data_IF_619306108931
#
_entry.id   IF_619306108931
#
_cell.length_a   1.000
_cell.length_b   1.000
_cell.length_c   1.000
_cell.angle_alpha   90.00
_cell.angle_beta   90.00
_cell.angle_gamma   90.00
#
_symmetry.space_group_name_H-M   'P 1'
#
loop_
_entity.id
_entity.type
_entity.pdbx_description
1 polymer ?
#
# COMPACT_ATOMS: atom_id res chain seq x y z
N UNK A 1 -40.29 -15.81 20.30
CA UNK A 1 -40.31 -15.37 18.93
C UNK A 1 -39.71 -13.95 19.72
N UNK A 2 -38.89 -13.39 19.71
CA UNK A 2 -38.51 -11.79 20.23
C UNK A 2 -37.44 -11.14 19.11
N UNK A 3 -38.62 -9.96 18.80
CA UNK A 3 -37.95 -9.19 17.59
C UNK A 3 -36.80 -8.04 18.05
N UNK A 4 -36.49 -7.75 16.90
CA UNK A 4 -35.26 -7.32 16.85
C UNK A 4 -34.98 -5.87 17.48
N UNK A 5 -36.04 -5.15 17.86
CA UNK A 5 -35.71 -4.07 19.01
C UNK A 5 -36.85 -4.36 20.03
N UNK A 6 -35.44 -3.90 20.83
CA UNK A 6 -35.62 -3.73 22.34
C UNK A 6 -36.61 -2.20 22.38
N UNK A 7 -37.46 -1.79 23.24
CA UNK A 7 -37.70 -0.44 23.11
C UNK A 7 -36.66 0.34 24.33
N UNK A 8 -36.33 1.28 24.17
CA UNK A 8 -35.58 2.19 24.58
C UNK A 8 -36.23 2.18 26.15
N UNK A 9 -35.80 1.77 26.86
CA UNK A 9 -36.71 2.38 28.06
C UNK A 9 -36.53 3.79 28.53
N UNK A 10 -37.36 4.56 29.19
CA UNK A 10 -36.99 5.93 29.64
C UNK A 10 -37.13 5.81 31.21
N UNK A 11 -35.82 5.49 31.48
CA UNK A 11 -35.56 5.72 32.81
C UNK A 11 -33.86 6.73 33.02
N UNK A 12 -33.90 7.47 33.47
CA UNK A 12 -33.06 8.10 34.71
C UNK A 12 -33.88 10.09 34.49
N UNK A 13 -34.37 10.26 35.33
CA UNK A 13 -34.86 11.73 35.09
C UNK A 13 -33.83 12.27 36.30
N UNK A 14 -32.93 12.43 36.81
CA UNK A 14 -32.13 12.78 37.71
C UNK A 14 -30.55 12.93 37.56
N UNK A 15 -29.96 12.11 35.80
CA UNK A 15 -28.75 12.34 35.46
C UNK A 15 -28.20 13.47 34.80
N UNK A 16 -29.76 14.24 34.37
CA UNK A 16 -29.70 15.61 33.38
C UNK A 16 -28.53 16.84 33.67
N UNK A 17 -27.76 16.90 34.26
CA UNK A 17 -27.59 17.94 34.60
C UNK A 17 -25.68 17.86 34.91
N UNK A 18 -24.84 16.78 34.39
CA UNK A 18 -23.29 16.50 33.96
C UNK A 18 -22.76 16.34 32.77
N UNK A 19 -23.10 15.60 31.95
CA UNK A 19 -22.73 15.40 30.47
C UNK A 19 -22.37 16.95 29.51
N UNK A 20 -22.29 18.14 30.20
CA UNK A 20 -21.93 18.63 29.24
C UNK A 20 -20.69 18.52 28.97
N UNK A 21 -20.44 18.34 27.66
CA UNK A 21 -19.68 18.02 26.55
C UNK A 21 -18.28 18.69 27.21
N UNK A 22 -17.13 17.76 27.76
CA UNK A 22 -15.94 18.29 27.64
C UNK A 22 -15.52 19.24 26.77
N UNK A 23 -15.13 20.58 26.76
CA UNK A 23 -15.19 21.04 25.82
C UNK A 23 -13.06 20.68 25.33
N UNK A 24 -13.54 19.85 23.99
CA UNK A 24 -12.73 19.05 23.53
C UNK A 24 -11.41 20.09 23.52
N UNK A 25 -10.35 20.17 24.82
CA UNK A 25 -9.01 20.61 24.92
C UNK A 25 -7.97 20.39 23.47
N UNK A 26 -8.14 21.60 22.83
CA UNK A 26 -7.67 21.83 22.10
C UNK A 26 -5.64 21.69 22.03
N UNK A 27 -5.66 19.95 22.21
CA UNK A 27 -3.72 19.82 22.36
C UNK A 27 -3.63 20.38 21.27
N UNK A 28 -2.43 21.37 21.56
CA UNK A 28 -1.84 22.06 19.96
C UNK A 28 -1.09 20.54 19.32
N UNK A 29 -1.68 20.47 18.12
CA UNK A 29 -0.67 19.46 17.00
C UNK A 29 0.61 19.61 17.21
N UNK A 30 1.58 18.62 17.66
CA UNK A 30 2.64 18.67 17.98
C UNK A 30 3.39 18.68 16.27
N UNK A 31 4.28 19.48 15.92
CA UNK A 31 4.77 19.66 14.34
C UNK A 31 5.24 17.64 14.47
N UNK A 32 6.32 17.21 14.94
CA UNK A 32 6.49 15.66 15.29
C UNK A 32 5.05 15.00 14.43
N UNK A 33 4.14 15.28 14.36
CA UNK A 33 3.22 14.54 14.23
C UNK A 33 2.05 15.01 12.94
N UNK A 34 2.50 15.93 12.72
CA UNK A 34 2.32 16.84 11.12
C UNK A 34 3.58 16.31 10.33
N UNK A 35 4.92 15.98 10.72
CA UNK A 35 5.74 15.46 9.59
C UNK A 35 5.68 14.09 9.07
N UNK A 36 4.90 12.95 9.61
CA UNK A 36 4.48 11.73 8.86
C UNK A 36 3.83 11.76 7.90
N UNK A 37 2.57 12.16 8.25
CA UNK A 37 1.25 12.55 7.66
C UNK A 37 1.57 13.23 6.35
N UNK A 38 2.69 14.49 6.08
CA UNK A 38 2.78 15.38 4.82
C UNK A 38 3.99 14.09 4.25
N UNK A 39 4.71 12.94 4.50
CA UNK A 39 5.00 11.87 3.78
C UNK A 39 4.02 11.20 3.35
N UNK A 40 3.32 10.70 3.86
CA UNK A 40 1.75 10.25 3.75
C UNK A 40 1.07 11.02 2.52
N UNK A 41 0.80 11.82 2.61
CA UNK A 41 0.46 12.97 1.45
C UNK A 41 1.25 13.04 0.10
N UNK A 42 2.54 13.40 0.04
CA UNK A 42 3.49 13.28 -0.67
C UNK A 42 3.41 11.84 -1.45
N UNK A 43 3.42 10.98 -1.12
CA UNK A 43 3.28 9.49 -1.70
C UNK A 43 2.03 9.38 -2.40
N UNK A 44 0.51 9.61 -1.61
CA UNK A 44 -0.63 9.57 -2.45
C UNK A 44 -0.26 11.00 -3.82
N UNK A 45 0.08 11.87 -3.53
CA UNK A 45 0.44 12.62 -4.65
C UNK A 45 1.58 12.14 -5.45
N UNK A 46 2.79 11.45 -5.58
CA UNK A 46 3.08 10.29 -6.41
C UNK A 46 2.02 9.44 -7.26
N UNK A 47 1.72 9.02 -6.21
CA UNK A 47 0.74 8.10 -7.10
C UNK A 47 -0.13 8.43 -7.88
N UNK A 48 -0.84 9.70 -8.01
CA UNK A 48 -1.93 10.24 -8.61
C UNK A 48 -1.22 10.64 -9.40
N UNK A 49 0.25 11.30 -9.57
CA UNK A 49 1.11 11.87 -10.63
C UNK A 49 1.16 10.90 -11.73
N UNK A 50 1.23 9.50 -10.65
CA UNK A 50 1.65 8.22 -11.61
C UNK A 50 0.36 8.19 -12.65
N UNK A 51 -0.52 8.08 -12.21
CA UNK A 51 -1.98 8.01 -12.80
C UNK A 51 -1.91 9.15 -14.43
N UNK A 52 -1.91 9.99 -13.95
CA UNK A 52 -1.93 11.23 -14.67
C UNK A 52 -0.80 10.81 -15.97
N UNK A 53 0.69 10.80 -15.39
CA UNK A 53 1.34 10.39 -16.60
C UNK A 53 1.12 9.31 -17.51
N UNK A 54 0.56 8.29 -16.56
CA UNK A 54 0.31 7.20 -17.47
C UNK A 54 -1.05 7.87 -18.85
N UNK A 55 -2.05 8.65 -18.34
CA UNK A 55 -2.99 9.56 -19.31
C UNK A 55 -2.68 10.22 -20.42
N UNK A 56 -1.21 10.45 -20.29
CA UNK A 56 -0.78 11.50 -21.02
C UNK A 56 0.29 10.70 -21.77
N UNK A 57 0.63 8.77 -21.69
CA UNK A 57 1.36 8.28 -22.42
C UNK A 57 2.53 8.29 -21.66
N UNK A 58 3.14 8.78 -21.10
CA UNK A 58 4.78 8.95 -20.57
C UNK A 58 4.30 7.96 -19.59
N UNK A 59 4.71 6.49 -19.98
CA UNK A 59 4.57 5.12 -18.72
C UNK A 59 5.94 4.97 -18.22
N UNK A 60 7.17 5.62 -18.99
CA UNK A 60 8.32 5.47 -17.93
C UNK A 60 8.54 6.47 -16.89
N UNK A 61 7.65 7.98 -16.87
CA UNK A 61 7.57 8.71 -15.53
C UNK A 61 6.42 7.97 -14.78
N UNK A 62 5.25 7.46 -15.29
CA UNK A 62 4.45 6.76 -14.53
C UNK A 62 4.89 6.10 -13.79
N UNK A 63 5.17 4.83 -14.26
CA UNK A 63 6.10 3.86 -13.15
C UNK A 63 7.52 4.30 -12.05
N UNK A 64 8.76 5.57 -12.80
CA UNK A 64 9.09 6.25 -11.58
C UNK A 64 8.76 6.60 -10.87
N UNK A 65 7.13 7.50 -11.24
CA UNK A 65 6.39 8.57 -9.86
C UNK A 65 5.67 7.18 -8.70
N UNK A 66 5.50 6.16 -9.43
CA UNK A 66 5.00 4.76 -8.60
C UNK A 66 6.02 4.58 -7.73
N UNK A 67 7.42 4.02 -8.40
CA UNK A 67 8.04 3.50 -7.65
C UNK A 67 8.84 4.99 -6.10
N UNK A 68 8.42 6.19 -6.34
CA UNK A 68 8.60 6.72 -5.66
C UNK A 68 7.64 6.93 -4.74
N UNK A 69 6.47 6.88 -4.80
CA UNK A 69 5.35 6.81 -4.23
C UNK A 69 5.59 5.41 -3.10
N UNK A 70 5.62 4.42 -3.73
CA UNK A 70 6.30 2.86 -2.73
C UNK A 70 7.78 3.66 -1.85
N UNK A 71 8.36 4.71 -2.06
CA UNK A 71 9.79 4.89 -1.32
C UNK A 71 9.08 5.97 -0.04
N UNK A 72 8.36 6.80 -0.51
CA UNK A 72 7.34 7.78 0.37
C UNK A 72 7.02 7.04 1.59
N UNK A 73 6.13 6.18 0.93
CA UNK A 73 5.12 4.87 1.98
C UNK A 73 6.12 4.28 3.08
N UNK A 74 7.14 3.89 2.21
CA UNK A 74 8.08 3.24 3.15
C UNK A 74 8.89 3.78 4.14
N UNK A 75 8.74 5.17 3.88
CA UNK A 75 9.53 6.15 4.95
C UNK A 75 8.54 6.70 5.85
N UNK A 76 7.63 7.18 5.48
CA UNK A 76 6.10 7.91 6.10
C UNK A 76 6.84 6.92 7.96
N UNK A 77 6.24 5.58 7.85
CA UNK A 77 5.96 4.54 8.55
C UNK A 77 7.33 4.22 9.59
N UNK A 78 8.53 4.73 8.63
CA UNK A 78 9.57 4.54 9.47
C UNK A 78 10.03 6.35 10.57
N UNK A 79 9.54 6.87 9.87
CA UNK A 79 9.51 8.48 10.32
C UNK A 79 8.05 8.41 11.88
N UNK A 80 6.95 8.10 11.55
CA UNK A 80 6.07 7.58 12.52
C UNK A 80 6.83 7.04 13.55
N UNK A 81 7.35 6.08 13.39
CA UNK A 81 8.25 5.44 14.62
C UNK A 81 9.58 5.69 15.05
N UNK A 82 9.94 6.58 14.60
CA UNK A 82 11.50 7.64 15.16
C UNK A 82 11.02 8.75 15.65
N UNK A 83 10.12 9.53 15.65
CA UNK A 83 9.43 10.69 16.29
C UNK A 83 8.72 9.80 17.29
N UNK A 84 8.12 8.54 17.64
CA UNK A 84 7.27 8.50 18.37
C UNK A 84 5.59 9.33 18.17
N UNK A 85 5.36 8.91 17.08
CA UNK A 85 3.94 10.43 16.70
C UNK A 85 3.28 9.48 15.84
N UNK A 86 2.90 8.29 16.65
CA UNK A 86 1.90 6.95 15.66
C UNK A 86 0.35 8.05 16.15
N UNK A 87 -0.35 8.20 14.89
CA UNK A 87 -2.12 8.92 15.61
C UNK A 87 -2.54 8.05 14.92
N UNK A 88 -4.04 7.67 15.43
CA UNK A 88 -5.25 6.99 14.56
C UNK A 88 -5.65 7.86 13.38
N UNK A 89 -5.41 8.89 13.33
CA UNK A 89 -5.77 9.68 12.10
C UNK A 89 -4.57 9.47 10.70
N UNK A 90 -2.71 9.34 11.41
CA UNK A 90 -2.00 8.98 10.45
C UNK A 90 -2.04 7.48 10.02
N UNK A 91 -2.82 6.37 10.78
CA UNK A 91 -2.80 4.87 10.37
C UNK A 91 -3.62 4.84 9.12
N UNK A 92 -5.05 5.36 9.56
CA UNK A 92 -5.94 5.36 8.47
C UNK A 92 -5.78 6.33 6.99
N UNK A 93 -4.77 7.53 6.95
CA UNK A 93 -4.46 8.51 5.54
C UNK A 93 -3.27 7.22 5.04
N UNK A 94 -2.70 6.60 6.15
CA UNK A 94 -1.40 5.41 5.18
C UNK A 94 -2.62 4.15 4.38
N UNK A 95 -3.57 3.93 5.08
CA UNK A 95 -4.23 2.94 4.55
C UNK A 95 -5.10 3.21 3.43
N UNK A 96 -5.69 4.56 3.11
CA UNK A 96 -6.03 5.13 2.21
C UNK A 96 -5.08 5.90 0.86
N UNK A 97 -4.09 6.27 1.62
CA UNK A 97 -3.01 5.80 0.54
C UNK A 97 -1.91 4.76 0.36
N UNK A 98 -1.65 3.58 0.79
CA UNK A 98 -1.51 2.25 0.31
C UNK A 98 -2.83 2.01 -1.17
N UNK A 99 -4.19 1.76 -0.63
CA UNK A 99 -5.59 1.64 -0.88
C UNK A 99 -4.87 2.29 -2.79
N UNK A 100 -4.54 3.77 -2.82
CA UNK A 100 -4.47 4.40 -3.91
C UNK A 100 -3.33 4.30 -4.59
N UNK A 101 -2.46 3.67 -4.27
CA UNK A 101 -0.71 3.63 -4.87
C UNK A 101 -0.35 2.42 -5.04
N UNK A 102 -1.29 1.67 -3.79
CA UNK A 102 -0.89 -0.27 -4.69
C UNK A 102 -2.17 -0.95 -5.34
N UNK A 103 -3.44 -0.43 -5.12
CA UNK A 103 -4.62 -0.76 -5.67
C UNK A 103 -4.96 -0.29 -6.93
N UNK A 104 -5.33 1.33 -6.38
CA UNK A 104 -6.34 1.97 -7.84
C UNK A 104 -4.82 2.18 -9.00
N UNK A 105 -3.42 2.69 -9.10
CA UNK A 105 -2.68 3.01 -9.53
C UNK A 105 -2.24 2.39 -10.95
N UNK A 106 -1.57 1.03 -9.91
CA UNK A 106 -1.04 0.10 -11.19
C UNK A 106 -2.36 -0.64 -11.98
N UNK A 107 -3.48 -0.41 -11.49
CA UNK A 107 -4.66 -1.23 -12.42
C UNK A 107 -5.02 -0.26 -13.63
N UNK A 108 -4.71 0.98 -13.28
CA UNK A 108 -5.03 2.42 -14.01
C UNK A 108 -4.24 2.20 -15.31
N UNK A 109 -2.37 1.91 -14.71
CA UNK A 109 -1.30 2.87 -15.79
C UNK A 109 -1.49 1.14 -16.47
N UNK A 110 -1.74 -0.11 -16.25
CA UNK A 110 -1.88 -1.37 -17.02
C UNK A 110 -3.28 -1.36 -18.05
N UNK A 111 -4.55 -0.54 -17.65
CA UNK A 111 -5.86 -0.75 -18.29
C UNK A 111 -5.46 0.63 -19.47
N UNK A 112 -4.68 2.04 -18.99
CA UNK A 112 -3.90 2.34 -19.87
C UNK A 112 -3.36 2.39 -20.77
N UNK A 113 -1.86 1.76 -20.52
CA UNK A 113 -0.91 0.73 -21.55
C UNK A 113 -1.55 -0.26 -22.26
N UNK A 114 -2.30 -0.78 -21.84
CA UNK A 114 -3.11 -2.17 -22.88
C UNK A 114 -3.62 -2.98 -22.73
N UNK A 115 -4.35 -2.71 -21.85
CA UNK A 115 -6.13 -3.75 -21.60
C UNK A 115 -7.16 -2.40 -21.62
N UNK A 116 -6.88 -1.55 -22.24
CA UNK A 116 -7.84 -0.46 -22.77
C UNK A 116 -8.36 -1.17 -24.46
N UNK A 117 -7.67 -1.76 -24.86
CA UNK A 117 -7.51 -2.34 -26.49
C UNK A 117 -8.75 -3.35 -26.07
N UNK A 118 -8.60 -4.24 -24.67
CA UNK A 118 -9.88 -5.19 -24.47
C UNK A 118 -11.15 -4.49 -23.75
N UNK A 119 -11.43 -3.19 -24.10
CA UNK A 119 -12.66 -2.15 -23.75
C UNK A 119 -13.11 -2.82 -22.50
N UNK A 120 -14.60 -2.87 -22.23
CA UNK A 120 -14.85 -3.81 -20.68
C UNK A 120 -14.08 -4.58 -20.06
N UNK A 121 -13.80 -5.09 -20.84
CA UNK A 121 -13.02 -6.76 -20.19
C UNK A 121 -11.57 -6.36 -19.40
N UNK A 122 -10.90 -5.28 -20.13
CA UNK A 122 -9.54 -4.39 -19.76
C UNK A 122 -10.28 -3.59 -18.65
N UNK A 123 -10.93 -3.03 -18.52
CA UNK A 123 -11.35 -2.33 -17.32
C UNK A 123 -12.16 -3.13 -15.75
N UNK A 124 -12.53 -4.19 -16.44
CA UNK A 124 -13.26 -5.24 -15.20
C UNK A 124 -11.69 -5.54 -14.41
N UNK A 125 -11.21 -5.75 -15.43
CA UNK A 125 -9.91 -6.67 -14.85
C UNK A 125 -9.14 -5.56 -13.81
N UNK A 126 -9.04 -4.54 -14.03
CA UNK A 126 -8.29 -3.20 -13.07
C UNK A 126 -9.08 -2.97 -12.04
N UNK A 127 -10.68 -3.11 -12.42
CA UNK A 127 -11.30 -2.60 -11.13
C UNK A 127 -11.58 -3.80 -10.16
N UNK A 128 -10.77 -5.02 -11.06
CA UNK A 128 -10.88 -6.21 -10.28
C UNK A 128 -9.61 -6.44 -9.19
N UNK A 129 -8.46 -6.26 -9.68
CA UNK A 129 -7.33 -5.97 -9.04
C UNK A 129 -7.36 -4.95 -7.94
N UNK A 130 -7.91 -4.09 -7.99
CA UNK A 130 -8.31 -3.01 -6.94
C UNK A 130 -9.23 -3.15 -6.11
N UNK A 131 -10.20 -4.08 -6.28
CA UNK A 131 -10.70 -4.77 -4.72
C UNK A 131 -10.42 -5.28 -4.37
N UNK A 132 -9.75 -6.48 -5.25
CA UNK A 132 -8.39 -7.44 -4.67
C UNK A 132 -7.57 -6.73 -3.60
N UNK A 133 -7.28 -5.67 -3.60
CA UNK A 133 -6.03 -4.80 -3.02
C UNK A 133 -6.99 -4.43 -2.05
N UNK A 134 -7.69 -3.75 -1.62
CA UNK A 134 -8.98 -3.13 -1.09
C UNK A 134 -9.01 -4.54 -0.14
N UNK A 135 -9.78 -5.23 -0.64
CA UNK A 135 -9.66 -6.73 0.51
C UNK A 135 -8.62 -6.92 1.37
N UNK A 136 -7.72 -7.37 0.60
CA UNK A 136 -6.76 -7.51 1.33
C UNK A 136 -6.13 -6.45 2.59
N UNK A 137 -6.27 -4.99 2.31
CA UNK A 137 -5.87 -4.22 3.15
C UNK A 137 -6.58 -3.99 4.32
N UNK A 138 -8.20 -4.39 3.86
CA UNK A 138 -8.91 -4.47 4.98
C UNK A 138 -9.23 -5.16 6.06
N UNK A 139 -9.01 -6.65 5.30
CA UNK A 139 -8.56 -7.85 6.22
C UNK A 139 -6.90 -7.90 7.09
N UNK A 140 -6.43 -6.80 6.59
CA UNK A 140 -4.91 -6.35 7.33
C UNK A 140 -5.07 -5.44 8.46
N UNK A 141 -5.96 -4.62 8.25
CA UNK A 141 -6.19 -3.43 9.67
C UNK A 141 -6.83 -4.32 10.40
N UNK A 142 -7.86 -4.73 10.25
CA UNK A 142 -8.76 -5.75 11.21
C UNK A 142 -7.84 -6.94 11.71
N UNK A 143 -7.01 -7.61 11.01
CA UNK A 143 -6.78 -8.20 12.05
C UNK A 143 -5.06 -7.51 13.16
N UNK A 144 -5.04 -6.26 12.76
CA UNK A 144 -3.68 -5.71 13.33
C UNK A 144 -4.71 -5.05 14.83
N UNK A 145 -6.05 -4.59 14.11
CA UNK A 145 -6.75 -4.01 15.47
C UNK A 145 -7.38 -5.26 16.26
N UNK A 146 -7.67 -6.39 16.23
CA UNK A 146 -7.68 -7.61 16.79
C UNK A 146 -6.08 -7.46 17.45
N UNK A 147 -5.04 -8.17 17.07
CA UNK A 147 -3.74 -7.96 18.17
C UNK A 147 -3.59 -6.82 18.84
N UNK A 148 -3.81 -6.01 18.45
CA UNK A 148 -3.41 -4.94 19.82
C UNK A 148 -4.36 -4.79 21.13
N UNK A 149 -5.85 -5.28 20.99
CA UNK A 149 -6.78 -5.99 21.78
C UNK A 149 -6.20 -6.99 22.57
N UNK A 150 -5.62 -7.86 22.08
CA UNK A 150 -5.38 -9.43 22.32
C UNK A 150 -4.18 -9.41 23.60
N UNK A 151 -2.83 -8.64 23.39
CA UNK A 151 -1.81 -8.86 23.95
C UNK A 151 -1.35 -10.15 24.13
N UNK A 152 -1.38 -10.97 23.05
CA UNK A 152 -0.59 -12.46 22.96
C UNK A 152 0.17 -12.53 22.21
N UNK A 153 1.62 -12.99 22.56
CA UNK A 153 2.51 -13.20 21.90
C UNK A 153 2.52 -14.68 21.24
N UNK A 154 1.87 -14.64 19.65
CA UNK A 154 1.68 -15.27 18.91
C UNK A 154 3.22 -15.65 18.40
N UNK A 155 3.29 -16.98 18.26
CA UNK A 155 4.77 -17.67 17.41
C UNK A 155 4.29 -17.54 15.91
N UNK A 156 3.08 -17.44 15.68
CA UNK A 156 2.62 -16.92 14.06
C UNK A 156 3.02 -15.39 13.69
N UNK A 157 3.56 -14.56 14.69
CA UNK A 157 3.77 -13.40 13.83
C UNK A 157 4.84 -13.24 13.22
N UNK A 158 5.51 -14.25 12.51
CA UNK A 158 6.68 -14.68 11.47
C UNK A 158 6.49 -14.36 10.33
N UNK A 159 4.81 -15.20 9.85
CA UNK A 159 4.47 -14.79 8.31
C UNK A 159 3.69 -13.71 8.34
N UNK A 160 4.04 -13.09 6.70
CA UNK A 160 2.74 -12.60 6.47
C UNK A 160 1.79 -13.30 5.52
N UNK A 161 0.51 -12.84 6.10
CA UNK A 161 -0.92 -13.80 5.18
C UNK A 161 -1.23 -13.10 3.97
N UNK A 162 -0.66 -13.81 2.75
CA UNK A 162 -0.59 -13.26 1.18
C UNK A 162 0.61 -12.08 0.87
N UNK A 163 0.20 -11.77 -0.34
CA UNK A 163 1.41 -11.16 -0.95
C UNK A 163 1.42 -9.80 -0.15
N UNK A 164 2.34 -8.74 0.16
CA UNK A 164 2.86 -7.38 0.48
C UNK A 164 1.74 -6.69 -0.66
N UNK A 165 1.38 -5.62 -0.36
CA UNK A 165 0.68 -4.31 -1.06
C UNK A 165 1.79 -4.29 -2.42
N UNK A 166 2.86 -3.32 -1.63
CA UNK A 166 3.75 -3.06 -2.66
C UNK A 166 4.24 -3.94 -3.43
N UNK A 167 4.83 -5.15 -3.39
CA UNK A 167 4.89 -6.01 -3.92
C UNK A 167 4.12 -6.51 -4.92
N UNK A 168 2.51 -6.72 -4.74
CA UNK A 168 1.78 -6.88 -5.78
C UNK A 168 1.25 -5.82 -6.86
N UNK A 169 1.45 -4.63 -6.16
CA UNK A 169 1.97 -3.33 -7.14
C UNK A 169 2.67 -3.75 -8.19
N UNK A 170 3.59 -3.92 -7.78
CA UNK A 170 5.19 -4.50 -8.84
C UNK A 170 4.74 -5.25 -9.35
N UNK A 171 4.52 -6.24 -9.39
CA UNK A 171 3.98 -7.28 -9.85
C UNK A 171 2.86 -7.84 -11.16
N UNK A 172 2.29 -6.32 -10.82
CA UNK A 172 1.02 -5.94 -12.15
C UNK A 172 1.56 -5.04 -12.80
N UNK A 173 2.75 -4.31 -12.71
CA UNK A 173 3.61 -3.18 -13.49
C UNK A 173 4.33 -3.86 -13.78
N UNK A 174 5.19 -5.53 -13.76
CA UNK A 174 5.57 -6.26 -14.73
C UNK A 174 6.04 -6.25 -16.13
N UNK A 175 4.94 -6.42 -16.86
CA UNK A 175 4.80 -7.16 -18.14
C UNK A 175 5.22 -5.29 -18.58
N UNK A 176 4.76 -4.26 -18.23
CA UNK A 176 5.13 -2.93 -18.77
C UNK A 176 6.45 -2.66 -18.64
N UNK A 177 7.15 -3.06 -17.76
CA UNK A 177 8.54 -3.01 -17.79
C UNK A 177 9.49 -3.97 -17.76
N UNK A 178 8.78 -5.16 -18.45
CA UNK A 178 9.72 -6.18 -19.70
C UNK A 178 9.56 -5.38 -20.85
N UNK A 179 8.55 -4.90 -21.06
CA UNK A 179 8.33 -4.05 -22.91
C UNK A 179 9.70 -3.07 -23.11
N UNK A 180 9.60 -2.21 -21.74
CA UNK A 180 10.81 -1.07 -21.62
C UNK A 180 12.27 -1.52 -21.60
N UNK A 181 12.23 -2.80 -20.96
CA UNK A 181 13.46 -3.50 -21.40
C UNK A 181 14.01 -4.04 -22.59
N UNK A 182 12.77 -4.31 -23.10
CA UNK A 182 12.98 -4.91 -24.77
C UNK A 182 12.33 -6.09 -25.11
N UNK A 183 11.60 -6.76 -24.16
CA UNK A 183 10.28 -7.90 -24.39
C UNK A 183 9.55 -7.35 -25.68
N UNK A 184 9.56 -7.53 -27.26
CA UNK A 184 8.34 -7.20 -27.47
C UNK A 184 6.86 -7.86 -26.85
N UNK A 185 6.08 -6.61 -26.61
CA UNK A 185 5.16 -6.99 -25.82
C UNK A 185 3.71 -6.25 -26.75
N UNK A 186 3.23 -6.64 -27.77
CA UNK A 186 2.09 -6.11 -28.72
C UNK A 186 0.71 -6.53 -27.97
N UNK A 187 -0.29 -5.84 -28.70
CA UNK A 187 -1.33 -5.79 -28.59
C UNK A 187 -1.96 -6.93 -28.48
N UNK A 188 -1.34 -8.55 -28.84
CA UNK A 188 -1.50 -9.71 -29.00
C UNK A 188 -1.57 -10.57 -27.45
N UNK A 189 -0.85 -9.54 -26.95
CA UNK A 189 -0.65 -9.80 -25.34
C UNK A 189 -1.83 -9.31 -24.18
N UNK A 190 -2.56 -8.91 -24.72
CA UNK A 190 -3.59 -7.98 -24.21
C UNK A 190 -4.35 -9.22 -23.12
N UNK A 191 -4.63 -10.54 -23.89
CA UNK A 191 -5.53 -11.16 -22.98
C UNK A 191 -4.54 -12.17 -22.60
N UNK A 192 -3.41 -12.72 -22.49
CA UNK A 192 -2.48 -13.09 -21.74
C UNK A 192 -2.18 -12.34 -20.12
N UNK A 193 -2.21 -11.07 -20.89
CA UNK A 193 -1.82 -10.07 -19.49
C UNK A 193 -3.03 -9.45 -18.19
N UNK A 194 -4.35 -9.58 -19.26
CA UNK A 194 -5.25 -9.77 -18.36
C UNK A 194 -5.44 -10.76 -17.57
N UNK A 195 -5.52 -11.99 -17.93
CA UNK A 195 -5.44 -13.33 -17.62
C UNK A 195 -4.28 -13.07 -15.84
N UNK A 196 -3.25 -12.38 -16.40
CA UNK A 196 -1.72 -12.40 -15.47
C UNK A 196 -2.27 -11.50 -13.82
N UNK A 197 -2.87 -10.26 -14.83
CA UNK A 197 -3.44 -9.52 -13.39
C UNK A 197 -4.40 -9.94 -12.57
N UNK A 198 -5.58 -10.78 -13.30
CA UNK A 198 -6.65 -11.32 -12.00
C UNK A 198 -5.41 -12.44 -11.34
N UNK A 199 -4.82 -13.46 -11.64
CA UNK A 199 -4.53 -14.31 -11.06
C UNK A 199 -3.52 -13.12 -9.87
N UNK A 200 -2.39 -12.44 -10.16
CA UNK A 200 -2.09 -11.87 -9.75
C UNK A 200 -3.18 -11.47 -7.98
N UNK A 201 -4.09 -10.63 -8.41
CA UNK A 201 -5.09 -9.83 -7.59
C UNK A 201 -5.39 -11.38 -6.96
N UNK A 202 -5.95 -12.05 -7.24
CA UNK A 202 -6.48 -13.40 -6.81
C UNK A 202 -5.24 -13.78 -5.22
N UNK A 203 -4.17 -14.05 -5.84
CA UNK A 203 -2.60 -14.14 -5.19
C UNK A 203 -2.82 -13.06 -4.21
N UNK A 204 -3.18 -11.83 -3.92
CA UNK A 204 -2.74 -11.16 -3.53
C UNK A 204 -4.00 -11.03 -1.92
N UNK A 205 -5.16 -11.31 -2.50
CA UNK A 205 -6.50 -11.82 -1.39
C UNK A 205 -6.16 -13.29 -0.79
N UNK A 206 -5.40 -14.15 -1.39
CA UNK A 206 -5.14 -15.08 -0.96
C UNK A 206 -4.40 -15.02 0.62
N UNK A 207 -5.06 -16.37 1.13
CA UNK A 207 -4.11 -16.64 2.66
C UNK A 207 -2.37 -17.81 2.18
N UNK A 208 -2.43 -17.29 1.35
CA UNK A 208 -0.77 -18.51 1.37
C UNK A 208 0.05 -17.62 2.06
N UNK A 209 0.79 -18.15 3.38
CA UNK A 209 1.56 -17.75 3.45
C UNK A 209 3.00 -17.34 3.15
N UNK A 210 3.30 -15.97 3.02
CA UNK A 210 4.27 -15.76 2.20
C UNK A 210 5.63 -15.30 3.61
N UNK A 211 6.48 -15.61 2.73
CA UNK A 211 7.93 -15.31 3.56
C UNK A 211 8.46 -14.35 4.07
N UNK A 212 8.63 -13.85 5.30
CA UNK A 212 8.08 -12.52 6.02
C UNK A 212 9.76 -11.82 6.55
N UNK A 213 10.31 -11.34 6.05
CA UNK A 213 11.64 -10.65 6.22
C UNK A 213 11.96 -10.05 7.18
N UNK A 214 11.01 -9.84 8.30
CA UNK A 214 11.36 -9.49 9.50
C UNK A 214 12.78 -10.23 10.17
N UNK A 215 13.08 -11.16 10.00
CA UNK A 215 14.27 -11.45 10.97
C UNK A 215 15.36 -10.80 10.36
N UNK A 216 15.51 -10.67 9.57
CA UNK A 216 16.29 -9.30 8.94
C UNK A 216 16.73 -8.36 9.70
N UNK A 217 15.69 -7.74 10.27
CA UNK A 217 15.81 -6.42 11.21
C UNK A 217 16.55 -6.30 12.56
N UNK A 218 16.67 -7.62 13.44
CA UNK A 218 17.51 -7.65 14.64
C UNK A 218 18.55 -6.67 14.71
N UNK A 219 18.71 -5.67 14.86
CA UNK A 219 20.12 -5.26 15.47
C UNK A 219 20.97 -5.15 13.91
N UNK A 220 21.09 -4.21 12.91
CA UNK A 220 22.61 -4.24 12.26
C UNK A 220 23.91 -3.65 13.20
N UNK A 221 24.44 -4.54 13.19
CA UNK A 221 25.87 -4.22 13.66
C UNK A 221 26.82 -2.99 13.10
N UNK A 222 27.38 -1.89 13.99
CA UNK A 222 27.65 -1.05 13.50
C UNK A 222 28.65 -1.06 12.66
N UNK A 223 29.36 -2.16 12.25
CA UNK A 223 30.24 -2.93 11.18
C UNK A 223 29.54 -2.71 9.71
N UNK A 224 28.17 -2.84 9.94
CA UNK A 224 27.02 -2.85 8.58
C UNK A 224 26.80 -1.89 8.35
N UNK A 225 26.87 -0.98 9.12
CA UNK A 225 25.96 0.82 8.93
C UNK A 225 27.05 1.04 7.68
N UNK A 226 27.70 1.12 7.47
CA UNK A 226 28.16 1.98 6.51
C UNK A 226 28.54 1.34 4.71
N UNK A 227 28.59 -0.08 4.86
CA UNK A 227 28.06 -0.87 3.60
C UNK A 227 26.59 -0.46 3.13
N UNK A 228 25.92 -0.78 4.13
CA UNK A 228 24.32 -0.52 3.98
C UNK A 228 24.13 1.02 3.61
N UNK A 229 24.61 1.89 4.19
CA UNK A 229 24.55 3.22 3.19
C UNK A 229 24.92 3.46 2.11
N UNK A 230 25.89 2.90 1.97
CA UNK A 230 26.39 2.83 0.61
C UNK A 230 25.50 1.77 -0.64
N UNK A 231 25.25 0.52 0.08
CA UNK A 231 24.19 -0.14 -1.12
C UNK A 231 23.03 0.60 -1.31
N UNK A 232 22.19 1.19 -0.19
CA UNK A 232 20.97 2.21 -0.20
C UNK A 232 21.29 3.21 -1.24
N UNK A 233 22.81 3.94 -1.57
CA UNK A 233 22.72 4.80 -2.50
C UNK A 233 23.06 3.99 -4.06
N UNK A 234 23.75 3.40 -3.84
CA UNK A 234 23.82 2.65 -5.43
C UNK A 234 22.37 1.67 -5.83
N UNK A 235 21.96 1.23 -4.63
CA UNK A 235 20.47 1.03 -4.84
C UNK A 235 19.45 2.16 -5.57
N UNK A 236 19.90 3.61 -4.93
CA UNK A 236 19.34 4.91 -5.11
C UNK A 236 19.48 4.92 -6.65
N UNK A 237 20.38 5.33 -6.88
CA UNK A 237 21.31 5.53 -7.94
C UNK A 237 21.00 4.50 -9.29
N UNK A 238 21.33 3.40 -8.77
CA UNK A 238 20.39 2.37 -9.88
C UNK A 238 19.03 2.79 -10.18
N UNK A 239 18.31 2.68 -9.43
CA UNK A 239 16.63 3.04 -9.65
C UNK A 239 16.66 4.38 -10.57
N UNK A 240 17.51 5.31 -10.04
CA UNK A 240 17.04 6.82 -10.93
C UNK A 240 17.75 6.62 -12.08
N UNK A 241 18.72 5.58 -12.14
CA UNK A 241 19.45 5.25 -13.81
C UNK A 241 18.93 4.38 -14.64
N UNK A 242 18.18 3.32 -13.82
CA UNK A 242 17.25 1.93 -14.74
C UNK A 242 16.15 1.97 -13.88
N UNK A 243 15.22 2.61 -13.99
CA UNK A 243 14.25 2.05 -12.95
C UNK A 243 13.17 1.16 -13.39
N UNK A 244 13.19 0.88 -14.91
CA UNK A 244 12.38 -0.67 -15.16
C UNK A 244 13.66 -1.93 -14.86
N UNK A 245 14.37 -2.03 -15.27
CA UNK A 245 15.44 -3.31 -14.89
C UNK A 245 15.56 -3.43 -13.19
N UNK A 246 15.31 -2.74 -12.25
CA UNK A 246 15.46 -2.44 -10.99
C UNK A 246 13.97 -2.98 -10.31
N UNK A 247 12.87 -2.53 -11.02
CA UNK A 247 11.50 -2.97 -10.99
C UNK A 247 11.45 -4.61 -11.38
N UNK A 248 11.83 -4.66 -12.55
CA UNK A 248 11.57 -6.26 -12.55
C UNK A 248 12.69 -7.17 -12.01
N UNK A 249 13.78 -7.02 -11.69
CA UNK A 249 14.90 -7.80 -10.53
C UNK A 249 13.87 -8.07 -9.22
N UNK A 250 13.79 -6.62 -8.78
CA UNK A 250 12.37 -6.71 -7.09
C UNK A 250 11.36 -7.49 -7.57
N UNK A 251 10.81 -7.39 -8.64
CA UNK A 251 10.06 -8.22 -8.65
C UNK A 251 10.29 -9.93 -9.03
N UNK A 252 11.29 -10.12 -9.25
CA UNK A 252 11.72 -11.59 -9.26
C UNK A 252 12.41 -12.12 -7.40
N UNK A 253 13.18 -10.97 -6.74
CA UNK A 253 13.58 -11.38 -5.81
C UNK A 253 12.14 -11.30 -4.29
#
# INVERSE_FOLDING_TARGET
>A
MVGPFQPLEPDDKDGLGRNLVDPVQKRPISLRAILPNMVTLLALCAGLTSIRLAMEGRFEFAIFAMVLAAILDGLDGRVARLLKSSSKLGAELDSLTDFVNFGVAPGMILYLWLLHDLRSLGWIAALIFAICMALRLARFNVANALKSKRKIDDWHDNYFTGVPAPAGAMCVLLPLSLQKIGVPIDSDWAIPILIYVLVIGFLVVSTVPTFSGKKLGSGIPRDFALPLMVGLVLWAALLASYPFSVVTIMTFI
#
